data_IF_012827669287
#
_entry.id   IF_012827669287
#
_cell.length_a   1.000
_cell.length_b   1.000
_cell.length_c   1.000
_cell.angle_alpha   90.00
_cell.angle_beta   90.00
_cell.angle_gamma   90.00
#
_symmetry.space_group_name_H-M   'P 1'
#
loop_
_entity.id
_entity.type
_entity.pdbx_description
1 polymer ?
#
# COMPACT_ATOMS: atom_id res chain seq x y z
N UNK A 1 32.49 2.77 -22.72
CA UNK A 1 32.04 4.54 -22.76
C UNK A 1 32.10 4.44 -20.96
N UNK A 2 33.13 5.90 -20.71
CA UNK A 2 33.42 6.31 -19.14
C UNK A 2 31.41 6.63 -18.90
N UNK A 3 31.41 6.05 -17.73
CA UNK A 3 29.98 6.06 -16.89
C UNK A 3 30.15 7.56 -16.59
N UNK A 4 29.13 8.56 -16.86
CA UNK A 4 28.96 9.97 -16.53
C UNK A 4 28.67 9.89 -14.86
N UNK A 5 29.68 10.63 -14.23
CA UNK A 5 29.45 10.69 -13.18
C UNK A 5 28.46 11.57 -12.74
N UNK A 6 27.50 11.51 -11.78
CA UNK A 6 26.25 12.30 -11.21
C UNK A 6 26.94 13.97 -10.98
N UNK A 7 26.22 14.73 -11.62
CA UNK A 7 26.09 15.88 -11.10
C UNK A 7 26.70 16.55 -9.12
N UNK A 8 27.28 17.45 -8.68
CA UNK A 8 27.88 17.06 -7.26
C UNK A 8 26.51 17.33 -6.60
N UNK A 9 25.72 18.21 -6.59
CA UNK A 9 24.49 18.58 -5.79
C UNK A 9 23.41 17.18 -5.79
N UNK A 10 23.42 16.10 -6.94
CA UNK A 10 23.12 15.08 -6.74
C UNK A 10 23.44 13.60 -5.83
N UNK A 11 24.95 14.21 -5.59
CA UNK A 11 25.76 12.46 -5.53
C UNK A 11 25.34 11.91 -4.28
N UNK A 12 24.38 12.44 -3.17
CA UNK A 12 24.01 11.99 -2.02
C UNK A 12 22.62 10.80 -2.59
N UNK A 13 21.79 11.20 -3.75
CA UNK A 13 21.14 10.63 -4.47
C UNK A 13 21.74 9.21 -5.25
N UNK A 14 22.75 8.97 -5.55
CA UNK A 14 23.46 8.36 -6.38
C UNK A 14 24.20 6.85 -5.42
N UNK A 15 23.68 5.84 -5.45
CA UNK A 15 23.78 4.55 -4.77
C UNK A 15 24.16 4.02 -6.22
N UNK A 16 25.82 3.23 -6.31
CA UNK A 16 25.92 2.46 -7.26
C UNK A 16 25.62 0.69 -7.15
N UNK A 17 24.49 0.97 -7.87
CA UNK A 17 23.82 -0.55 -7.66
C UNK A 17 24.36 -1.46 -9.09
N UNK A 18 24.86 -2.47 -9.41
CA UNK A 18 25.37 -3.32 -10.36
C UNK A 18 23.71 -4.12 -10.86
N UNK A 19 23.34 -3.21 -12.05
CA UNK A 19 21.94 -4.09 -12.86
C UNK A 19 21.14 -2.81 -13.54
N UNK A 20 21.09 -2.03 -12.63
CA UNK A 20 20.30 -0.35 -13.07
C UNK A 20 20.32 0.04 -13.93
N UNK A 21 20.27 0.19 -14.58
CA UNK A 21 20.35 1.99 -15.78
C UNK A 21 19.51 3.06 -15.13
N UNK A 22 19.78 4.03 -14.87
CA UNK A 22 19.46 5.23 -14.68
C UNK A 22 19.25 5.08 -12.99
N UNK A 23 19.61 4.23 -11.90
CA UNK A 23 19.37 4.24 -10.54
C UNK A 23 19.27 5.84 -9.81
N UNK A 24 20.30 6.52 -10.47
CA UNK A 24 19.74 7.92 -10.61
C UNK A 24 18.75 8.94 -10.34
N UNK A 25 17.97 8.35 -11.55
CA UNK A 25 17.01 8.99 -12.00
C UNK A 25 15.59 8.20 -11.36
N UNK A 26 15.92 7.18 -11.07
CA UNK A 26 15.00 6.57 -10.26
C UNK A 26 14.85 6.52 -8.69
N UNK A 27 15.79 7.37 -8.01
CA UNK A 27 16.10 8.05 -6.81
C UNK A 27 15.03 9.24 -6.78
N UNK A 28 15.30 10.19 -7.83
CA UNK A 28 14.38 11.38 -8.01
C UNK A 28 13.09 11.48 -8.00
N UNK A 29 12.85 10.10 -9.07
CA UNK A 29 11.71 10.07 -9.16
C UNK A 29 10.55 9.34 -8.07
N UNK A 30 11.43 8.61 -7.25
CA UNK A 30 10.78 8.04 -6.34
C UNK A 30 10.74 9.54 -4.85
N UNK A 31 11.55 9.92 -4.81
CA UNK A 31 11.84 11.07 -3.83
C UNK A 31 10.73 12.43 -4.49
N UNK A 32 10.34 12.64 -5.74
CA UNK A 32 9.22 13.52 -6.20
C UNK A 32 8.19 13.07 -5.63
N UNK A 33 7.95 11.55 -6.03
CA UNK A 33 6.32 10.86 -6.12
C UNK A 33 5.92 10.94 -4.35
N UNK A 34 7.09 10.23 -3.98
CA UNK A 34 6.66 10.07 -2.37
C UNK A 34 6.69 11.52 -1.48
N UNK A 35 7.11 12.62 -1.77
CA UNK A 35 7.13 14.02 -1.14
C UNK A 35 5.56 14.61 -0.85
N UNK A 36 4.69 13.73 -1.75
CA UNK A 36 3.26 14.17 -1.38
C UNK A 36 2.59 13.34 -0.72
N UNK A 37 3.12 12.46 0.11
CA UNK A 37 2.61 11.73 1.43
C UNK A 37 2.94 12.32 2.54
N UNK A 38 3.76 13.26 2.75
CA UNK A 38 3.82 13.78 4.45
C UNK A 38 2.61 14.67 4.34
N UNK A 39 1.69 15.05 3.68
CA UNK A 39 0.44 15.73 4.00
C UNK A 39 -0.50 14.81 4.34
N UNK A 40 -0.66 12.92 4.30
CA UNK A 40 -1.40 12.57 4.90
C UNK A 40 -1.32 12.28 6.38
N UNK A 41 -0.23 12.52 6.75
CA UNK A 41 0.11 12.78 8.42
C UNK A 41 1.24 11.85 8.67
N UNK A 42 1.83 12.07 9.75
CA UNK A 42 2.89 11.32 10.41
C UNK A 42 2.29 9.97 11.06
N UNK A 43 2.34 8.88 10.34
CA UNK A 43 2.22 7.21 10.34
C UNK A 43 3.23 6.51 10.38
N UNK A 44 4.54 6.69 11.23
CA UNK A 44 5.71 6.37 11.72
C UNK A 44 5.46 6.79 13.25
N UNK A 45 4.37 7.52 13.48
CA UNK A 45 4.52 7.31 15.39
C UNK A 45 2.66 7.04 15.19
N UNK A 46 2.25 6.80 14.47
CA UNK A 46 1.20 5.59 14.51
C UNK A 46 1.34 3.85 14.92
N UNK A 47 2.11 4.31 16.12
CA UNK A 47 2.18 2.38 16.39
C UNK A 47 0.91 2.35 17.16
N UNK A 48 0.84 0.88 17.43
CA UNK A 48 -0.21 -0.03 17.76
C UNK A 48 -1.29 -0.61 16.41
N UNK A 49 -2.64 -1.18 16.80
CA UNK A 49 -3.27 -1.55 16.03
C UNK A 49 -4.28 0.04 15.33
N UNK A 50 -4.24 -0.56 14.10
CA UNK A 50 -5.44 0.61 13.34
C UNK A 50 -6.70 0.05 12.95
N UNK A 51 -7.47 0.12 13.90
CA UNK A 51 -9.23 -0.06 13.63
C UNK A 51 -9.99 0.80 12.32
N UNK A 52 -10.52 0.19 11.23
CA UNK A 52 -10.96 0.74 11.05
C UNK A 52 -12.36 0.05 11.13
N UNK A 53 -13.71 1.28 11.02
CA UNK A 53 -15.09 0.58 11.45
C UNK A 53 -15.88 1.35 10.13
N UNK A 54 -16.79 0.64 9.57
CA UNK A 54 -17.96 1.23 8.83
C UNK A 54 -18.66 0.04 8.06
N UNK A 55 -19.08 0.80 6.83
CA UNK A 55 -20.47 -0.05 6.66
C UNK A 55 -20.15 -0.45 4.64
N UNK A 56 -20.00 -1.68 4.34
CA UNK A 56 -19.76 -1.91 2.71
C UNK A 56 -21.00 -1.08 1.41
N UNK A 57 -20.77 -1.63 0.47
CA UNK A 57 -21.86 -0.59 0.00
C UNK A 57 -23.38 -1.31 -0.38
N UNK A 58 -22.99 -2.65 -0.12
CA UNK A 58 -23.94 -3.40 0.39
C UNK A 58 -24.48 -3.59 1.96
N UNK A 59 -24.32 -2.73 2.64
CA UNK A 59 -25.20 -2.34 3.87
C UNK A 59 -24.29 -3.28 5.55
N UNK A 60 -23.73 -4.58 4.44
CA UNK A 60 -22.94 -5.10 5.66
C UNK A 60 -21.89 -4.08 6.68
N UNK A 61 -22.02 -4.23 7.87
CA UNK A 61 -20.83 -3.69 9.04
C UNK A 61 -19.89 -4.67 8.61
N UNK A 62 -18.56 -4.27 8.91
CA UNK A 62 -17.15 -4.58 9.28
C UNK A 62 -16.58 -3.82 9.94
N UNK A 63 -15.08 -4.82 10.36
CA UNK A 63 -14.38 -3.99 11.13
C UNK A 63 -13.27 -4.51 10.56
N UNK A 64 -12.31 -3.55 10.21
CA UNK A 64 -10.89 -4.44 9.87
C UNK A 64 -9.69 -3.73 10.71
N UNK A 65 -8.72 -4.27 11.13
CA UNK A 65 -7.83 -4.20 12.00
C UNK A 65 -6.50 -4.78 11.52
N UNK A 66 -5.63 -3.90 11.41
CA UNK A 66 -4.16 -4.15 11.10
C UNK A 66 -3.00 -3.47 12.11
N UNK A 67 -2.42 -4.61 12.84
CA UNK A 67 -1.79 -4.71 13.89
C UNK A 67 -0.77 -5.20 13.14
N UNK A 68 0.61 -5.39 14.33
CA UNK A 68 2.25 -5.92 14.02
C UNK A 68 2.13 -7.40 14.03
N UNK A 69 1.40 -7.93 14.72
CA UNK A 69 0.84 -9.00 14.76
C UNK A 69 0.03 -9.96 13.48
N UNK A 70 -0.83 -8.97 13.38
CA UNK A 70 -1.41 -9.86 11.80
C UNK A 70 -2.79 -8.74 11.29
N UNK A 71 -3.13 -8.82 10.30
CA UNK A 71 -4.67 -8.33 9.92
C UNK A 71 -5.64 -9.68 10.19
N UNK A 72 -6.61 -8.77 10.77
CA UNK A 72 -7.84 -9.50 10.92
C UNK A 72 -8.99 -8.25 10.58
N UNK A 73 -10.18 -9.33 9.65
CA UNK A 73 -11.26 -8.42 9.02
C UNK A 73 -12.46 -9.20 9.36
N UNK A 74 -13.13 -8.66 10.30
CA UNK A 74 -15.01 -9.14 10.51
C UNK A 74 -15.40 -8.58 9.67
N UNK A 75 -16.39 -9.42 8.56
CA UNK A 75 -17.28 -8.90 7.38
C UNK A 75 -18.17 -10.08 7.18
N UNK A 76 -19.28 -9.82 6.95
CA UNK A 76 -20.63 -11.18 6.15
C UNK A 76 -20.73 -11.95 7.48
N UNK A 77 -20.67 -11.48 8.76
CA UNK A 77 -20.50 -12.56 10.22
C UNK A 77 -19.80 -13.47 10.15
N UNK A 78 -18.65 -13.07 8.95
CA UNK A 78 -17.03 -14.27 9.18
C UNK A 78 -16.24 -13.09 9.61
N UNK A 79 -15.44 -14.31 10.34
CA UNK A 79 -13.72 -13.21 10.94
C UNK A 79 -12.89 -13.93 9.88
N UNK A 80 -11.77 -13.49 9.41
CA UNK A 80 -10.55 -13.55 8.67
C UNK A 80 -9.50 -13.04 9.91
N UNK A 81 -8.46 -13.57 9.44
CA UNK A 81 -7.31 -13.85 10.17
C UNK A 81 -5.93 -13.88 9.28
N UNK A 82 -4.94 -12.79 8.79
CA UNK A 82 -3.60 -13.56 8.40
C UNK A 82 -2.37 -13.06 9.61
N UNK A 83 -1.76 -14.31 10.05
CA UNK A 83 -1.07 -14.15 10.84
C UNK A 83 0.42 -13.27 10.18
N UNK A 84 1.20 -12.20 11.02
CA UNK A 84 2.24 -11.76 10.72
C UNK A 84 3.28 -12.21 11.01
N UNK A 85 3.21 -13.38 11.63
CA UNK A 85 5.21 -13.68 11.77
C UNK A 85 6.31 -13.83 10.55
N UNK A 86 7.05 -14.27 11.34
CA UNK A 86 8.44 -14.32 9.99
C UNK A 86 8.47 -15.82 9.26
N UNK A 87 7.26 -17.04 9.48
CA UNK A 87 7.17 -17.98 8.68
C UNK A 87 5.65 -18.12 8.22
N UNK A 88 4.92 -16.98 8.54
CA UNK A 88 3.18 -17.05 7.94
C UNK A 88 3.70 -16.86 6.52
N UNK A 89 3.09 -17.40 5.85
CA UNK A 89 2.88 -17.31 4.30
C UNK A 89 1.63 -16.44 4.06
N UNK A 90 1.95 -15.47 3.39
CA UNK A 90 0.34 -14.75 2.36
C UNK A 90 -0.80 -15.95 2.06
N UNK A 91 -1.60 -15.42 2.95
CA UNK A 91 -2.99 -16.34 2.74
C UNK A 91 -4.10 -15.58 1.54
N UNK A 92 -4.83 -16.36 0.72
CA UNK A 92 -5.69 -15.87 -0.26
C UNK A 92 -7.13 -15.68 0.75
N UNK A 93 -7.02 -14.73 1.40
CA UNK A 93 -8.52 -14.35 2.68
C UNK A 93 -8.37 -12.82 2.34
N UNK A 94 -9.93 -12.52 2.48
CA UNK A 94 -11.38 -13.73 1.68
C UNK A 94 -10.88 -14.20 0.92
N UNK A 95 -11.57 -15.12 0.65
CA UNK A 95 -11.34 -16.23 -0.88
C UNK A 95 -11.72 -15.10 -2.09
N UNK A 96 -11.02 -15.34 -2.67
CA UNK A 96 -11.05 -14.66 -3.89
C UNK A 96 -10.89 -13.36 -4.28
N UNK A 97 -9.90 -12.93 -3.02
CA UNK A 97 -9.77 -11.75 -2.90
C UNK A 97 -8.17 -11.08 -2.95
N UNK A 98 -7.86 -12.09 -3.90
CA UNK A 98 -6.40 -11.44 -4.24
C UNK A 98 -5.15 -11.72 -3.00
N UNK A 99 -5.70 -12.09 -1.73
CA UNK A 99 -5.01 -11.78 -0.54
C UNK A 99 -5.17 -10.54 -0.07
N UNK A 100 -6.21 -10.06 0.31
CA UNK A 100 -6.83 -8.30 0.97
C UNK A 100 -5.98 -8.65 1.81
N UNK A 101 -5.83 -9.99 2.90
CA UNK A 101 -5.62 -9.09 4.73
C UNK A 101 -4.03 -8.46 4.53
N UNK A 102 -3.42 -9.60 3.44
CA UNK A 102 -1.97 -9.15 2.91
C UNK A 102 -1.74 -8.44 2.76
N UNK A 103 -2.73 -7.39 1.43
CA UNK A 103 -2.56 -6.18 0.69
C UNK A 103 -2.81 -4.86 1.57
N UNK A 104 -3.63 -5.40 2.28
CA UNK A 104 -3.68 -4.46 4.14
C UNK A 104 -2.30 -4.50 5.34
N UNK A 105 -1.52 -5.39 4.95
CA UNK A 105 -0.47 -5.59 5.38
C UNK A 105 0.28 -4.43 5.02
N UNK A 106 0.65 -4.66 3.70
CA UNK A 106 1.73 -4.12 2.70
C UNK A 106 1.77 -2.49 2.63
N UNK A 107 0.31 -2.20 2.77
CA UNK A 107 0.21 -1.13 2.95
C UNK A 107 0.13 -0.19 4.37
N UNK A 108 -0.36 -0.82 5.35
CA UNK A 108 0.30 -0.32 6.84
C UNK A 108 1.72 -0.18 6.82
N UNK A 109 2.74 -1.39 6.29
CA UNK A 109 4.12 -1.37 5.96
C UNK A 109 4.79 0.14 5.40
N UNK A 110 3.84 0.27 4.38
CA UNK A 110 4.14 1.28 3.41
C UNK A 110 4.21 2.66 4.17
N UNK A 111 2.68 2.50 4.91
CA UNK A 111 3.13 4.25 5.24
C UNK A 111 3.70 4.18 6.62
N UNK A 112 3.77 3.48 7.19
CA UNK A 112 4.65 3.80 8.66
C UNK A 112 6.40 3.53 8.55
N UNK A 113 7.16 2.98 7.37
CA UNK A 113 8.67 2.86 7.09
C UNK A 113 8.53 3.01 5.47
N UNK A 114 7.21 3.76 4.73
CA UNK A 114 7.89 4.08 3.59
C UNK A 114 8.85 3.11 2.65
N UNK A 115 9.81 3.39 2.08
CA UNK A 115 10.62 2.43 0.95
C UNK A 115 10.75 1.27 2.00
N UNK A 116 11.51 2.11 2.91
CA UNK A 116 12.50 1.18 4.14
C UNK A 116 12.12 -0.15 4.75
N UNK A 117 10.52 0.15 4.03
CA UNK A 117 9.80 -1.53 4.81
C UNK A 117 9.96 -3.06 3.54
N UNK A 118 10.69 -2.80 2.68
CA UNK A 118 10.24 -3.65 1.34
C UNK A 118 12.22 -3.79 1.22
N UNK A 119 11.90 -5.15 0.88
CA UNK A 119 13.73 -5.20 0.43
C UNK A 119 13.63 -4.59 -1.13
N UNK A 120 12.78 -4.09 -1.92
CA UNK A 120 13.17 -3.88 -3.13
C UNK A 120 12.04 -2.38 -3.50
N UNK A 121 12.22 -1.63 -3.74
CA UNK A 121 11.68 -0.07 -3.81
C UNK A 121 12.35 0.39 -5.12
N UNK A 122 11.22 0.86 -6.13
CA UNK A 122 11.33 1.43 -7.22
C UNK A 122 10.43 2.22 -7.91
N UNK A 123 10.63 3.60 -8.50
CA UNK A 123 9.61 4.06 -9.91
C UNK A 123 9.73 2.89 -10.85
N UNK A 124 8.87 2.63 -11.51
CA UNK A 124 8.29 1.72 -12.67
C UNK A 124 8.01 3.02 -13.78
N UNK A 125 7.58 4.11 -13.76
CA UNK A 125 7.48 5.01 -14.61
C UNK A 125 5.82 5.38 -14.31
N UNK A 126 5.14 5.68 -15.50
CA UNK A 126 3.92 6.63 -15.59
C UNK A 126 2.93 5.86 -16.66
N UNK A 127 1.86 5.30 -16.14
CA UNK A 127 0.62 4.33 -17.09
C UNK A 127 -0.48 4.93 -16.74
N UNK A 128 -1.52 4.79 -17.72
CA UNK A 128 -3.46 5.22 -17.35
C UNK A 128 -3.69 4.40 -16.29
N UNK A 129 -4.26 4.44 -15.12
CA UNK A 129 -5.11 3.90 -14.31
C UNK A 129 -6.26 3.64 -14.52
N UNK A 130 -6.88 1.77 -14.59
CA UNK A 130 -7.99 1.87 -14.48
C UNK A 130 -8.95 2.34 -16.05
N UNK A 131 -8.28 2.45 -16.87
CA UNK A 131 -8.67 2.80 -18.10
C UNK A 131 -9.27 4.29 -18.46
N UNK A 132 -8.77 4.97 -17.04
CA UNK A 132 -9.13 6.78 -17.27
C UNK A 132 -8.35 6.78 -18.40
N UNK A 133 -7.51 7.13 -19.10
CA UNK A 133 -6.60 7.93 -19.73
C UNK A 133 -5.70 8.52 -18.84
N UNK A 134 -6.17 8.87 -17.40
CA UNK A 134 -5.07 9.89 -16.64
C UNK A 134 -4.00 8.83 -16.61
N UNK A 135 -3.15 9.43 -15.98
CA UNK A 135 -1.83 8.66 -16.02
C UNK A 135 -1.46 8.94 -14.79
N UNK A 136 -1.08 7.92 -13.82
CA UNK A 136 -0.53 7.75 -12.79
C UNK A 136 0.85 7.57 -12.77
N UNK A 137 1.72 7.63 -11.89
CA UNK A 137 3.17 7.61 -11.15
C UNK A 137 2.59 6.52 -10.47
N UNK A 138 4.10 5.22 -10.80
CA UNK A 138 3.73 3.92 -10.44
C UNK A 138 5.42 3.70 -9.91
N UNK A 139 5.16 3.22 -8.56
CA UNK A 139 6.08 2.38 -7.62
C UNK A 139 6.26 1.05 -7.72
N UNK A 140 6.99 0.40 -7.99
CA UNK A 140 7.02 -1.49 -7.31
C UNK A 140 7.65 -1.83 -5.87
N UNK A 141 7.01 -2.32 -5.50
CA UNK A 141 7.72 -2.92 -4.40
C UNK A 141 7.67 -4.67 -4.23
N UNK A 142 8.79 -4.66 -3.71
CA UNK A 142 9.04 -6.49 -3.28
C UNK A 142 9.01 -6.78 -1.66
N UNK A 143 8.38 -7.92 -1.15
CA UNK A 143 8.82 -8.17 0.11
C UNK A 143 8.52 -9.93 0.22
N UNK A 144 10.02 -10.58 0.06
CA UNK A 144 10.00 -12.08 -0.36
C UNK A 144 9.38 -12.17 -1.99
N UNK A 145 7.86 -13.35 -1.67
CA UNK A 145 7.55 -13.13 -2.84
C UNK A 145 6.23 -12.30 -3.40
N UNK A 146 6.08 -11.61 -2.38
CA UNK A 146 4.91 -10.66 -2.94
C UNK A 146 5.24 -9.36 -3.52
N UNK A 147 4.24 -8.93 -4.51
CA UNK A 147 4.84 -7.64 -5.15
C UNK A 147 3.47 -6.48 -5.50
N UNK A 148 3.98 -5.49 -5.25
CA UNK A 148 3.36 -4.49 -5.07
C UNK A 148 3.43 -3.85 -6.21
N UNK A 149 2.14 -2.84 -6.76
CA UNK A 149 2.15 -1.70 -7.72
C UNK A 149 1.55 -0.76 -6.93
N UNK A 150 2.21 0.96 -6.83
CA UNK A 150 1.72 1.47 -5.61
C UNK A 150 1.22 3.00 -6.97
N UNK A 151 0.04 3.37 -6.83
CA UNK A 151 -0.36 4.47 -7.73
C UNK A 151 -0.18 5.05 -7.07
N UNK A 152 0.32 6.40 -7.50
CA UNK A 152 0.03 8.23 -7.32
C UNK A 152 -0.45 8.90 -8.20
N UNK A 153 -1.15 9.74 -7.60
CA UNK A 153 -1.42 11.31 -8.27
C UNK A 153 -0.05 12.04 -9.03
N UNK A 154 0.18 12.14 -10.30
CA UNK A 154 1.42 12.87 -10.74
C UNK A 154 1.42 14.14 -9.99
N UNK A 155 0.78 14.80 -9.83
CA UNK A 155 0.49 16.56 -9.75
C UNK A 155 0.88 16.61 -8.13
N UNK A 156 -0.23 15.80 -7.23
CA UNK A 156 -0.13 16.09 -5.78
C UNK A 156 0.95 15.17 -5.00
N UNK A 157 1.10 13.86 -5.77
CA UNK A 157 1.90 12.52 -5.15
C UNK A 157 0.95 11.72 -3.86
N UNK A 158 -0.40 12.02 -4.64
CA UNK A 158 -1.44 11.29 -3.18
C UNK A 158 -1.25 9.84 -3.87
N UNK A 159 -1.09 8.87 -2.57
CA UNK A 159 -1.76 7.65 -3.01
C UNK A 159 -3.41 7.33 -3.77
N UNK A 160 -3.61 6.44 -4.50
CA UNK A 160 -4.90 6.48 -5.22
C UNK A 160 -5.12 4.92 -5.02
N UNK A 161 -4.12 4.26 -4.60
CA UNK A 161 -4.21 2.78 -4.39
C UNK A 161 -3.37 2.22 -5.11
N UNK A 162 -3.53 1.07 -4.58
CA UNK A 162 -2.21 -0.38 -5.40
C UNK A 162 -2.71 -1.66 -5.91
N UNK A 163 -1.89 -2.43 -6.17
CA UNK A 163 -2.32 -3.93 -6.47
C UNK A 163 -0.81 -4.41 -6.06
N UNK A 164 -2.00 -5.89 -5.34
CA UNK A 164 -0.91 -6.55 -4.35
C UNK A 164 -0.73 -8.30 -5.09
N UNK A 165 0.27 -9.04 -5.59
CA UNK A 165 0.25 -10.29 -5.93
C UNK A 165 0.95 -10.55 -4.87
N UNK A 166 0.62 -11.96 -4.10
CA UNK A 166 1.10 -12.66 -2.96
C UNK A 166 1.80 -13.85 -3.68
N UNK A 167 1.51 -14.52 -4.76
CA UNK A 167 2.50 -15.54 -5.33
C UNK A 167 2.00 -15.36 -7.09
N UNK A 168 2.55 -15.57 -7.86
CA UNK A 168 2.62 -15.90 -9.15
C UNK A 168 1.57 -16.45 -9.96
N UNK A 169 0.72 -17.24 -9.16
CA UNK A 169 -0.89 -18.11 -9.27
C UNK A 169 -1.50 -17.26 -9.09
N UNK A 170 -1.34 -16.74 -8.40
CA UNK A 170 -2.89 -15.99 -7.55
C UNK A 170 -2.67 -13.97 -8.53
N UNK A 171 -4.54 -14.51 -8.60
CA UNK A 171 -5.14 -13.31 -9.49
C UNK A 171 -4.61 -11.97 -8.44
N UNK A 172 -4.25 -10.61 -8.88
CA UNK A 172 -3.92 -9.12 -7.65
C UNK A 172 -4.85 -8.80 -6.86
N UNK A 173 -5.13 -8.61 -5.82
CA UNK A 173 -5.91 -7.69 -5.26
C UNK A 173 -5.69 -6.57 -5.37
N UNK A 174 -6.37 -5.91 -6.17
CA UNK A 174 -6.62 -4.56 -6.89
C UNK A 174 -7.70 -3.35 -5.33
N UNK A 175 -6.62 -2.49 -4.68
CA UNK A 175 -6.99 -2.05 -4.00
C UNK A 175 -7.61 -0.24 -4.84
N UNK A 176 -8.47 0.27 -4.78
CA UNK A 176 -8.45 1.86 -4.99
C UNK A 176 -9.02 2.50 -3.90
N UNK A 177 -8.42 4.15 -3.83
CA UNK A 177 -8.68 4.74 -2.75
C UNK A 177 -10.24 6.10 -3.19
N UNK A 178 -11.13 6.15 -2.57
CA UNK A 178 -11.73 7.23 -2.49
C UNK A 178 -12.21 8.55 -1.61
N UNK A 179 -12.62 9.48 -1.77
CA UNK A 179 -12.20 10.84 -0.47
C UNK A 179 -10.94 10.46 0.29
N UNK A 180 -10.95 11.52 1.39
CA UNK A 180 -10.72 11.27 2.92
C UNK A 180 -11.64 11.61 3.56
N UNK A 181 -10.98 11.12 5.03
CA UNK A 181 -11.32 11.59 6.44
C UNK A 181 -10.56 12.15 7.48
N UNK A 182 -10.11 12.84 8.06
CA UNK A 182 -9.34 13.29 9.18
C UNK A 182 -9.73 12.44 9.91
N UNK A 183 -8.50 11.74 10.69
CA UNK A 183 -8.60 10.90 12.21
C UNK A 183 -6.99 11.09 12.76
N UNK A 184 -6.95 11.80 13.93
CA UNK A 184 -6.05 11.39 15.05
C UNK A 184 -4.90 12.54 14.33
N UNK A 185 -5.00 13.87 13.37
CA UNK A 185 -4.20 14.29 12.90
C UNK A 185 -3.68 13.46 11.24
N UNK A 186 -4.22 12.05 10.90
CA UNK A 186 -3.74 11.93 9.62
C UNK A 186 -5.05 11.36 8.78
N UNK A 187 -5.03 11.63 7.58
CA UNK A 187 -5.81 11.60 6.06
C UNK A 187 -6.12 9.99 5.86
N UNK A 188 -7.22 9.73 5.73
CA UNK A 188 -7.14 7.99 5.36
C UNK A 188 -8.38 7.96 4.52
N UNK A 189 -8.28 7.08 3.73
CA UNK A 189 -9.66 6.96 2.68
C UNK A 189 -11.04 7.20 3.25
N UNK A 190 -11.49 7.73 2.81
CA UNK A 190 -12.85 7.32 2.93
C UNK A 190 -13.52 6.25 2.60
N UNK A 191 -13.24 5.53 1.35
CA UNK A 191 -13.77 4.41 0.70
C UNK A 191 -12.62 3.95 0.07
N UNK A 192 -12.63 2.55 0.56
CA UNK A 192 -11.47 1.25 -0.09
C UNK A 192 -12.06 0.34 -0.90
N UNK A 193 -12.46 0.40 -2.27
CA UNK A 193 -12.59 -0.43 -3.30
C UNK A 193 -11.35 -1.60 -3.37
N UNK A 194 -11.89 -2.61 -3.15
CA UNK A 194 -11.79 -3.89 -3.29
C UNK A 194 -11.68 -4.62 -5.01
N UNK A 195 -10.90 -5.26 -5.89
CA UNK A 195 -11.27 -6.18 -6.72
C UNK A 195 -10.11 -6.85 -6.95
N UNK A 196 -10.48 -8.16 -7.71
CA UNK A 196 -9.47 -9.26 -8.12
C UNK A 196 -10.12 -9.97 -9.06
N UNK A 197 -9.44 -10.66 -9.83
CA UNK A 197 -9.89 -10.82 -11.11
C UNK A 197 -10.66 -10.42 -12.26
N UNK A 198 -10.48 -9.04 -12.10
CA UNK A 198 -11.33 -8.05 -12.58
C UNK A 198 -12.63 -8.08 -12.06
N UNK A 199 -13.35 -8.60 -10.99
CA UNK A 199 -14.48 -8.51 -10.84
C UNK A 199 -14.11 -8.17 -9.17
N UNK A 200 -15.63 -6.67 -8.83
CA UNK A 200 -15.86 -6.17 -7.22
C UNK A 200 -16.04 -7.09 -6.33
N UNK A 201 -14.63 -6.99 -5.35
CA UNK A 201 -14.84 -8.08 -3.82
C UNK A 201 -15.61 -7.31 -3.32
N UNK A 202 -15.82 -6.12 -3.12
CA UNK A 202 -16.36 -5.30 -2.22
C UNK A 202 -15.86 -3.32 -2.05
N UNK A 203 -17.11 -2.76 -1.43
CA UNK A 203 -16.38 -1.65 -1.33
C UNK A 203 -16.51 -0.80 -0.15
N UNK A 204 -15.74 -0.54 0.42
CA UNK A 204 -15.88 -0.47 2.47
C UNK A 204 -15.82 0.96 2.40
N UNK A 205 -17.01 1.64 3.01
CA UNK A 205 -17.35 2.65 3.42
C UNK A 205 -16.29 3.02 5.09
N UNK A 206 -15.59 3.71 4.95
CA UNK A 206 -14.76 4.13 6.23
C UNK A 206 -15.49 4.89 7.26
N UNK A 207 -16.67 4.48 8.50
CA UNK A 207 -16.72 5.48 9.25
C UNK A 207 -15.77 5.97 10.34
N UNK A 208 -15.19 5.32 10.76
CA UNK A 208 -14.43 5.87 12.28
C UNK A 208 -12.59 4.95 11.91
N UNK A 209 -11.33 5.72 11.72
CA UNK A 209 -10.34 4.90 12.04
C UNK A 209 -9.85 5.17 13.54
N UNK A 210 -9.74 4.42 14.05
CA UNK A 210 -8.90 4.45 15.75
C UNK A 210 -7.63 3.80 16.03
N UNK A 211 -6.65 4.72 16.72
CA UNK A 211 -5.17 3.53 16.81
C UNK A 211 -5.48 3.30 18.15
N UNK A 212 -5.33 1.86 18.75
CA UNK A 212 -5.15 1.40 19.85
C UNK A 212 -4.27 0.56 20.14
N UNK A 213 -3.45 0.95 21.59
CA UNK A 213 -2.18 0.07 21.63
C UNK A 213 -2.52 -1.09 21.87
N UNK A 214 -1.15 -1.54 20.94
CA UNK A 214 -1.16 -3.30 21.09
C UNK A 214 -0.50 -3.77 22.38
N UNK A 215 -2.04 -5.02 22.63
CA UNK A 215 -1.83 -5.75 23.82
C UNK A 215 -0.95 -6.68 23.66
N UNK A 216 0.53 -6.50 24.64
CA UNK A 216 1.50 -7.30 24.63
C UNK A 216 0.75 -8.97 25.28
N UNK A 217 0.86 -10.01 24.36
CA UNK A 217 0.79 -11.04 24.45
C UNK A 217 2.08 -11.69 25.14
#
# INVERSE_FOLDING_TARGET
>A
PAVAKPPEKYKHLYVKKSGFANYYFNQLEQKRTLSGMSRLGDFAAATGAWVFLGTTEAGDAYQLTLADSGVGLSWKQQAYFQELSKSAEPLNEPKSSGGLLYAMHMWRSFLMQRERAFGEFYYLGSEPLDGSGARVDVMISELGNVRCRWYFDRKRGQLLGWDCRIEEETDECEVRFGGEIDSGGRRWPKMITVRSAGALVAKFAVKTVTIRPEVSR
#
